data_IF_407864447522
#
_entry.id   IF_407864447522
#
_cell.length_a   1.000
_cell.length_b   1.000
_cell.length_c   1.000
_cell.angle_alpha   90.00
_cell.angle_beta   90.00
_cell.angle_gamma   90.00
#
_symmetry.space_group_name_H-M   'P 1'
#
loop_
_entity.id
_entity.type
_entity.pdbx_description
1 polymer ?
#
# COMPACT_ATOMS: atom_id res chain seq x y z
N UNK A 1 -36.58 -46.35 -18.66
CA UNK A 1 -35.87 -45.48 -18.82
C UNK A 1 -35.62 -45.06 -17.52
N UNK A 2 -34.66 -45.50 -16.54
CA UNK A 2 -34.35 -44.82 -14.85
C UNK A 2 -34.25 -43.43 -15.16
N UNK A 3 -34.86 -42.09 -14.55
CA UNK A 3 -34.26 -40.62 -14.83
C UNK A 3 -33.55 -40.46 -13.80
N UNK A 4 -33.01 -41.57 -12.60
CA UNK A 4 -32.17 -41.22 -12.26
C UNK A 4 -30.79 -41.26 -12.43
N UNK A 5 -30.22 -42.08 -13.41
CA UNK A 5 -28.72 -42.03 -14.05
C UNK A 5 -28.87 -40.55 -14.50
N UNK A 6 -29.39 -40.08 -15.02
CA UNK A 6 -29.24 -38.20 -15.75
C UNK A 6 -28.73 -37.49 -14.43
N UNK A 7 -29.21 -37.57 -13.59
CA UNK A 7 -29.26 -36.24 -12.80
C UNK A 7 -27.68 -36.43 -11.86
N UNK A 8 -27.11 -37.39 -11.91
CA UNK A 8 -25.94 -37.86 -10.82
C UNK A 8 -24.78 -36.79 -11.86
N UNK A 9 -24.74 -37.53 -13.37
CA UNK A 9 -23.75 -37.23 -14.41
C UNK A 9 -23.60 -35.19 -13.91
N UNK A 10 -25.14 -34.84 -14.22
CA UNK A 10 -25.07 -33.48 -14.31
C UNK A 10 -25.00 -32.53 -12.83
N UNK A 11 -25.32 -33.47 -11.60
CA UNK A 11 -25.03 -32.53 -10.74
C UNK A 11 -23.69 -32.69 -10.29
N UNK A 12 -22.52 -33.94 -11.12
CA UNK A 12 -21.01 -33.96 -10.99
C UNK A 12 -20.75 -32.75 -11.90
N UNK A 13 -21.07 -32.83 -12.86
CA UNK A 13 -20.77 -31.50 -14.23
C UNK A 13 -20.80 -30.32 -13.64
N UNK A 14 -21.60 -29.77 -12.66
CA UNK A 14 -22.17 -28.86 -12.30
C UNK A 14 -21.47 -28.74 -10.68
N UNK A 15 -20.73 -29.30 -9.56
CA UNK A 15 -19.92 -29.38 -8.66
C UNK A 15 -18.16 -28.95 -9.62
N UNK A 16 -18.08 -29.62 -10.79
CA UNK A 16 -16.53 -29.27 -11.28
C UNK A 16 -16.84 -27.87 -11.83
N UNK A 17 -18.18 -27.37 -12.32
CA UNK A 17 -17.60 -25.99 -13.16
C UNK A 17 -17.40 -25.04 -12.21
N UNK A 18 -18.23 -25.13 -10.70
CA UNK A 18 -18.61 -24.46 -9.47
C UNK A 18 -17.07 -24.25 -9.01
N UNK A 19 -16.40 -25.91 -9.11
CA UNK A 19 -14.61 -25.32 -8.46
C UNK A 19 -13.90 -25.39 -9.43
N UNK A 20 -13.94 -24.66 -10.93
CA UNK A 20 -13.27 -24.21 -11.86
C UNK A 20 -13.90 -22.55 -12.05
N UNK A 21 -15.35 -22.08 -11.21
CA UNK A 21 -14.87 -20.67 -11.00
C UNK A 21 -14.71 -20.38 -10.21
N UNK A 22 -13.49 -21.29 -8.97
CA UNK A 22 -13.58 -20.55 -7.63
C UNK A 22 -12.24 -20.64 -7.37
N UNK A 23 -11.62 -20.45 -8.79
CA UNK A 23 -10.09 -20.57 -9.05
C UNK A 23 -9.16 -19.54 -10.05
N UNK A 24 -8.63 -18.55 -8.62
CA UNK A 24 -7.73 -17.36 -9.43
C UNK A 24 -8.47 -15.89 -9.54
N UNK A 25 -9.03 -14.87 -8.25
CA UNK A 25 -8.54 -13.81 -8.03
C UNK A 25 -6.85 -14.16 -7.36
N UNK A 26 -6.56 -14.93 -7.34
CA UNK A 26 -4.64 -14.56 -6.93
C UNK A 26 -4.40 -13.18 -7.41
N UNK A 27 -5.36 -12.24 -6.79
CA UNK A 27 -4.80 -11.63 -6.49
C UNK A 27 -2.73 -11.41 -5.98
N UNK A 28 -1.97 -10.92 -6.52
CA UNK A 28 -0.83 -11.05 -6.00
C UNK A 28 -0.78 -10.44 -4.63
N UNK A 29 -1.02 -11.42 -3.56
CA UNK A 29 -0.86 -10.53 -2.29
C UNK A 29 0.56 -9.79 -2.47
N UNK A 30 0.07 -8.21 -2.16
CA UNK A 30 1.34 -7.34 -2.12
C UNK A 30 2.34 -7.84 -1.03
N UNK A 31 3.33 -7.99 -1.07
CA UNK A 31 4.56 -7.94 -0.32
C UNK A 31 5.05 -7.19 0.29
N UNK A 32 4.10 -6.56 1.32
CA UNK A 32 3.82 -5.60 2.33
C UNK A 32 4.92 -5.87 3.29
N UNK A 33 5.93 -5.26 3.27
CA UNK A 33 7.38 -5.16 4.01
C UNK A 33 7.91 -4.29 5.22
N UNK A 34 6.62 -2.79 4.89
CA UNK A 34 6.49 -2.45 6.27
C UNK A 34 5.25 -1.66 6.14
N UNK A 35 4.69 -1.19 7.17
CA UNK A 35 3.56 -0.41 7.22
C UNK A 35 2.89 0.67 8.33
N UNK A 36 2.67 1.51 8.46
CA UNK A 36 2.18 2.18 9.64
C UNK A 36 0.97 3.60 8.85
N UNK A 37 0.27 3.12 9.80
CA UNK A 37 -0.97 4.16 9.81
C UNK A 37 -0.91 5.73 10.78
N UNK A 38 -0.05 6.78 10.02
CA UNK A 38 -0.18 7.80 10.77
C UNK A 38 -1.25 8.92 11.10
N UNK A 39 -1.99 8.84 11.93
CA UNK A 39 -3.27 9.26 12.59
C UNK A 39 -3.32 9.42 13.96
N UNK A 40 -2.28 9.32 14.58
CA UNK A 40 -2.29 9.42 15.86
C UNK A 40 -0.94 10.61 16.34
N UNK A 41 -1.20 11.83 16.96
CA UNK A 41 -0.02 12.35 16.96
C UNK A 41 1.03 12.05 17.88
N UNK A 42 0.82 11.29 18.87
CA UNK A 42 1.70 10.66 19.97
C UNK A 42 2.93 9.75 19.44
N UNK A 43 2.85 9.38 17.51
CA UNK A 43 3.75 8.43 17.19
C UNK A 43 4.60 9.14 16.84
N UNK A 44 4.54 10.62 16.57
CA UNK A 44 5.47 11.27 16.48
C UNK A 44 6.53 12.46 17.91
N UNK A 45 7.86 11.74 17.38
CA UNK A 45 8.92 12.40 18.17
C UNK A 45 9.32 13.90 17.91
N UNK A 46 9.10 14.85 18.16
CA UNK A 46 9.38 16.11 17.68
C UNK A 46 9.54 16.26 16.13
N UNK A 47 8.03 15.75 15.99
CA UNK A 47 7.34 16.01 14.85
C UNK A 47 7.83 14.90 13.91
N UNK A 48 8.42 13.91 13.82
CA UNK A 48 8.84 13.11 13.41
C UNK A 48 8.62 11.78 13.23
N UNK A 49 8.10 10.34 12.47
CA UNK A 49 8.19 9.32 13.11
C UNK A 49 9.00 8.61 12.36
N UNK A 50 9.64 7.51 13.51
CA UNK A 50 11.13 6.66 13.22
C UNK A 50 10.79 5.79 13.65
N UNK A 51 11.10 4.85 12.77
CA UNK A 51 11.42 3.38 12.63
C UNK A 51 12.44 1.97 12.02
N UNK A 52 12.66 1.69 12.49
CA UNK A 52 14.08 0.46 11.95
C UNK A 52 12.93 -0.38 11.03
N UNK A 53 13.77 -0.99 10.12
CA UNK A 53 13.03 -2.40 8.99
C UNK A 53 14.29 -2.88 8.45
N UNK A 54 14.37 -4.07 8.34
CA UNK A 54 15.53 -4.71 7.42
C UNK A 54 14.77 -5.27 6.21
N UNK A 55 15.66 -5.05 5.10
CA UNK A 55 15.44 -4.94 4.00
C UNK A 55 16.04 -6.23 3.23
N UNK A 56 15.76 -7.04 2.45
CA UNK A 56 16.58 -8.16 1.63
C UNK A 56 16.36 -7.38 0.44
N UNK A 57 17.49 -7.89 -0.53
CA UNK A 57 17.95 -7.52 -1.92
C UNK A 57 17.04 -7.57 -2.73
N UNK A 58 16.51 -6.02 -3.02
CA UNK A 58 15.21 -6.37 -3.78
C UNK A 58 15.25 -4.88 -4.34
N UNK A 59 14.04 -4.87 -5.71
CA UNK A 59 13.12 -3.44 -5.60
C UNK A 59 12.25 -3.15 -5.08
N UNK A 60 11.63 -2.04 -4.26
CA UNK A 60 10.96 -1.36 -3.39
C UNK A 60 10.32 -0.25 -3.44
N UNK A 61 8.59 -0.40 -3.60
CA UNK A 61 8.02 0.57 -4.06
C UNK A 61 7.19 1.32 -2.91
N UNK A 62 6.91 2.78 -2.58
CA UNK A 62 5.94 3.33 -1.49
C UNK A 62 4.67 3.17 -1.72
N UNK A 63 3.73 2.91 -1.11
CA UNK A 63 2.49 3.23 -1.62
C UNK A 63 1.28 3.69 -0.31
N UNK A 64 0.98 4.73 -0.95
CA UNK A 64 0.20 5.71 0.10
C UNK A 64 -1.01 5.49 -0.01
N UNK A 65 -2.22 5.25 1.40
CA UNK A 65 -3.07 5.26 1.61
C UNK A 65 -3.86 7.18 2.20
N UNK A 66 -3.91 8.04 1.24
CA UNK A 66 -3.77 9.48 2.40
C UNK A 66 -5.64 9.52 2.58
N UNK A 67 -5.61 10.69 2.54
CA UNK A 67 -7.06 11.34 3.31
C UNK A 67 -7.32 12.61 3.11
N UNK A 68 -8.29 13.27 2.91
CA UNK A 68 -8.59 14.67 2.56
C UNK A 68 -8.17 15.52 4.05
N UNK A 69 -7.60 14.82 5.42
CA UNK A 69 -6.53 15.77 6.46
C UNK A 69 -5.13 15.32 6.06
N UNK A 70 -4.56 14.38 5.40
CA UNK A 70 -3.24 13.87 4.97
C UNK A 70 -2.15 15.34 4.89
N UNK A 71 -1.23 14.88 5.19
CA UNK A 71 -0.40 15.85 5.07
C UNK A 71 -0.23 16.14 3.78
N UNK A 72 0.50 17.61 3.49
CA UNK A 72 0.30 18.36 1.66
C UNK A 72 1.27 17.85 1.19
N UNK A 73 2.65 17.79 2.20
CA UNK A 73 3.95 16.96 1.85
C UNK A 73 4.51 16.10 3.18
N UNK A 74 4.71 15.16 2.81
CA UNK A 74 5.36 14.26 3.24
C UNK A 74 6.60 13.85 3.13
N UNK A 75 7.42 14.28 4.29
CA UNK A 75 8.99 13.56 3.18
C UNK A 75 9.36 12.98 3.97
N UNK A 76 9.94 11.81 3.10
CA UNK A 76 10.39 10.14 3.51
C UNK A 76 11.63 9.94 3.38
N UNK A 77 12.74 9.44 4.75
CA UNK A 77 13.85 9.53 4.22
C UNK A 77 14.11 8.56 4.60
N UNK A 78 14.90 7.31 4.09
CA UNK A 78 15.25 6.01 4.07
C UNK A 78 17.28 6.30 4.36
N UNK A 79 17.69 5.71 5.44
CA UNK A 79 19.18 5.87 5.92
C UNK A 79 19.77 4.78 6.61
N UNK A 80 20.80 4.48 5.74
CA UNK A 80 21.58 3.38 6.61
C UNK A 80 23.58 3.78 5.81
N UNK A 81 24.45 2.86 6.67
CA UNK A 81 25.72 3.49 5.90
C UNK A 81 25.85 3.06 4.42
N UNK A 82 25.02 2.55 3.68
CA UNK A 82 24.82 2.17 2.60
C UNK A 82 23.58 2.56 1.84
N UNK A 83 22.87 3.03 1.87
CA UNK A 83 21.37 3.98 1.58
C UNK A 83 21.35 5.20 1.77
N UNK A 84 20.95 6.23 0.88
CA UNK A 84 20.98 7.38 1.58
C UNK A 84 19.48 7.56 0.39
N UNK A 85 18.18 7.63 0.57
CA UNK A 85 17.19 8.10 -0.14
C UNK A 85 16.10 9.00 0.91
N UNK A 86 16.01 10.40 0.03
CA UNK A 86 15.04 11.51 0.82
C UNK A 86 14.42 11.69 -0.63
N UNK A 87 12.88 12.19 -0.13
CA UNK A 87 11.66 12.24 -0.93
C UNK A 87 10.87 13.17 -0.17
N UNK A 88 10.52 14.10 -0.61
CA UNK A 88 9.36 14.89 -0.60
C UNK A 88 7.96 14.44 -1.61
N UNK A 89 6.90 13.87 -0.85
CA UNK A 89 5.76 13.52 -1.51
C UNK A 89 4.61 14.69 -1.11
N UNK A 90 4.17 15.01 -2.61
CA UNK A 90 3.03 16.05 -2.67
C UNK A 90 2.11 15.46 -2.28
N UNK A 91 0.89 15.94 -1.76
CA UNK A 91 -0.51 15.17 -2.27
C UNK A 91 -0.99 16.66 -2.94
N UNK A 92 -1.25 15.67 -4.05
CA UNK A 92 -2.50 15.94 -4.86
C UNK A 92 -3.91 15.43 -4.65
N UNK A 93 -5.25 16.26 -4.76
CA UNK A 93 -6.56 16.17 -5.39
C UNK A 93 -6.93 16.06 -6.42
N UNK A 94 -7.38 14.88 -7.08
CA UNK A 94 -8.48 14.82 -8.37
C UNK A 94 -9.84 14.82 -8.32
N UNK A 95 -10.29 15.95 -8.53
CA UNK A 95 -11.44 15.86 -8.87
C UNK A 95 -12.38 14.75 -9.59
N UNK A 96 -13.44 14.32 -9.26
CA UNK A 96 -14.03 13.67 -10.17
C UNK A 96 -15.86 14.48 -10.34
N UNK A 97 -16.38 14.63 -11.24
CA UNK A 97 -17.57 15.04 -11.41
C UNK A 97 -18.81 13.67 -11.82
N UNK A 98 -19.63 13.68 -11.22
CA UNK A 98 -20.88 12.83 -11.78
C UNK A 98 -21.90 14.11 -11.86
N UNK A 99 -22.95 13.44 -12.37
CA UNK A 99 -24.47 14.52 -12.75
C UNK A 99 -25.20 14.54 -11.51
N UNK A 100 -24.75 14.28 -10.42
CA UNK A 100 -25.58 14.50 -9.33
C UNK A 100 -24.61 14.99 -7.90
N UNK A 101 -22.92 15.08 -8.62
CA UNK A 101 -22.18 15.43 -7.31
C UNK A 101 -20.65 15.37 -7.66
N UNK A 102 -19.92 16.34 -6.91
CA UNK A 102 -18.08 16.18 -7.15
C UNK A 102 -17.56 15.21 -6.39
N UNK A 103 -16.70 14.84 -6.05
CA UNK A 103 -15.44 14.29 -5.14
C UNK A 103 -14.60 14.51 -4.98
N UNK A 104 -13.01 13.83 -4.39
CA UNK A 104 -11.88 14.04 -4.54
C UNK A 104 -11.53 12.89 -4.26
N UNK A 105 -10.63 12.54 -5.04
CA UNK A 105 -9.56 11.51 -4.86
C UNK A 105 -8.17 12.42 -4.15
N UNK A 106 -7.21 11.51 -3.68
CA UNK A 106 -6.20 12.19 -2.41
C UNK A 106 -4.86 11.24 -3.34
N UNK A 107 -3.73 11.60 -3.73
CA UNK A 107 -2.54 10.84 -4.27
C UNK A 107 -1.21 11.59 -4.08
N UNK A 108 -0.12 10.75 -3.43
CA UNK A 108 1.40 11.59 -3.55
C UNK A 108 2.33 11.08 -4.88
N UNK A 109 2.40 12.28 -5.07
CA UNK A 109 3.50 12.75 -6.30
C UNK A 109 4.96 12.72 -5.67
N UNK A 110 5.82 11.99 -6.13
CA UNK A 110 7.45 12.12 -6.08
C UNK A 110 7.67 10.36 -6.05
N UNK A 111 9.05 10.49 -6.16
CA UNK A 111 9.83 9.19 -6.74
C UNK A 111 9.65 8.12 -5.64
N UNK A 112 8.69 7.50 -6.23
CA UNK A 112 8.16 5.97 -4.90
C UNK A 112 9.10 4.97 -4.97
N UNK A 113 10.15 4.90 -5.83
CA UNK A 113 10.87 3.28 -6.43
C UNK A 113 12.41 3.55 -5.85
N UNK A 114 12.77 2.67 -5.00
CA UNK A 114 13.83 2.35 -4.45
C UNK A 114 14.84 0.47 -4.65
N UNK A 115 15.86 0.88 -4.28
CA UNK A 115 16.73 -0.56 -4.69
C UNK A 115 17.38 -1.02 -3.47
N UNK A 116 17.66 -1.97 -3.43
CA UNK A 116 18.10 -2.59 -1.99
C UNK A 116 19.27 -3.50 -2.75
N UNK A 117 20.53 -3.42 -2.16
CA UNK A 117 21.62 -3.92 -3.42
C UNK A 117 21.86 -5.36 -2.54
N UNK A 118 21.82 -5.40 -1.05
CA UNK A 118 21.86 -6.36 -0.21
C UNK A 118 21.00 -6.61 1.27
N UNK A 119 21.22 -7.37 1.68
CA UNK A 119 20.01 -7.71 3.15
C UNK A 119 20.66 -6.14 4.24
N UNK A 120 19.76 -5.21 4.56
CA UNK A 120 20.37 -4.87 5.38
C UNK A 120 19.41 -3.64 6.31
N UNK A 121 19.42 -3.14 7.91
CA UNK A 121 18.65 -2.54 8.36
C UNK A 121 18.46 -1.30 8.47
N UNK A 122 17.53 -0.26 8.18
CA UNK A 122 17.58 0.82 7.59
C UNK A 122 16.29 1.60 8.36
N UNK A 123 16.82 2.72 8.84
CA UNK A 123 15.80 4.07 9.41
C UNK A 123 15.14 4.16 8.75
N UNK A 124 13.74 4.32 8.97
CA UNK A 124 13.00 5.04 8.48
C UNK A 124 13.01 6.60 9.25
N UNK A 125 12.30 7.18 8.38
CA UNK A 125 11.91 9.00 9.49
C UNK A 125 10.88 9.08 8.31
N UNK A 126 9.67 10.01 8.58
CA UNK A 126 8.47 10.11 8.00
C UNK A 126 8.54 11.67 9.04
N UNK A 127 8.22 12.44 8.03
CA UNK A 127 7.95 14.08 8.30
C UNK A 127 6.81 14.57 7.78
N UNK A 128 5.51 15.04 8.87
CA UNK A 128 4.35 15.41 8.25
C UNK A 128 4.47 16.78 7.55
N UNK A 129 5.74 17.61 7.70
CA UNK A 129 5.76 19.02 7.87
C UNK A 129 5.00 19.68 8.58
N UNK A 130 5.14 19.42 9.95
CA UNK A 130 4.11 20.16 10.68
C UNK A 130 2.23 19.90 10.98
N UNK A 131 2.00 18.59 10.12
CA UNK A 131 0.61 18.31 10.08
C UNK A 131 0.02 16.65 10.79
N UNK A 132 0.75 16.93 12.28
CA UNK A 132 0.94 15.40 13.35
C UNK A 132 -0.43 14.91 13.16
N UNK A 133 -1.75 15.90 12.84
CA UNK A 133 -3.06 15.51 12.94
C UNK A 133 -3.74 14.91 11.83
N UNK A 134 -2.90 14.99 10.62
CA UNK A 134 -3.40 14.43 9.24
C UNK A 134 -3.26 12.95 9.58
N UNK A 135 -3.83 12.33 8.53
CA UNK A 135 -4.08 11.10 8.61
C UNK A 135 -3.77 10.13 7.26
N UNK A 136 -3.20 9.42 7.04
CA UNK A 136 -2.38 8.54 5.78
C UNK A 136 -1.41 7.39 6.35
N UNK A 137 -1.81 6.10 5.49
CA UNK A 137 -1.18 5.35 5.73
C UNK A 137 0.27 4.80 4.89
N UNK A 138 1.37 4.67 5.09
CA UNK A 138 2.26 4.63 4.16
C UNK A 138 2.70 2.69 4.06
N UNK A 139 2.78 2.63 3.38
CA UNK A 139 3.42 0.81 2.70
C UNK A 139 4.86 1.01 1.96
N UNK A 140 5.61 -0.08 2.49
CA UNK A 140 6.36 -0.14 1.35
C UNK A 140 6.40 -1.96 1.08
N UNK A 141 6.60 -2.01 -0.27
CA UNK A 141 5.73 -3.36 -1.17
C UNK A 141 7.39 -3.84 -1.58
N UNK A 142 7.35 -5.04 -1.28
CA UNK A 142 8.20 -6.06 -2.70
C UNK A 142 7.52 -5.70 -4.30
N UNK A 143 8.58 -5.62 -5.19
CA UNK A 143 8.20 -5.34 -6.26
C UNK A 143 8.62 -6.57 -7.24
#
# INVERSE_FOLDING_TARGET
>A
MNKKIIVIPIIVIFVVIMMNLSSDENGKEDDIVFHVTLADPNLYVNGIFTDELSLEKGEYIFRFVPNGSSPEILSISLTNNALNFDEDFKLEGMSHKTEISEYFTWKYEGKKSFSISEKQKISIAINPNGNVMGSVSVDIIEN
#
